data_IF_425874941497
#
_entry.id   IF_425874941497
#
_cell.length_a   1.000
_cell.length_b   1.000
_cell.length_c   1.000
_cell.angle_alpha   90.00
_cell.angle_beta   90.00
_cell.angle_gamma   90.00
#
_symmetry.space_group_name_H-M   'P 1'
#
loop_
_entity.id
_entity.type
_entity.pdbx_description
1 polymer ?
#
# COMPACT_ATOMS: atom_id res chain seq x y z
N UNK A 1 16.82 -4.64 10.49
CA UNK A 1 16.03 -5.03 9.50
C UNK A 1 14.69 -4.26 10.39
N UNK A 2 14.07 -3.50 9.45
CA UNK A 2 12.85 -2.75 9.62
C UNK A 2 11.74 -3.37 9.64
N UNK A 3 11.30 -3.79 11.03
CA UNK A 3 10.04 -4.44 11.88
C UNK A 3 8.75 -3.71 12.22
N UNK A 4 7.36 -3.86 12.14
CA UNK A 4 6.38 -3.33 12.17
C UNK A 4 5.78 -4.18 12.62
N UNK A 5 4.89 -3.67 13.80
CA UNK A 5 3.29 -4.37 14.43
C UNK A 5 2.30 -3.56 14.43
N UNK A 6 1.02 -3.82 13.62
CA UNK A 6 0.21 -3.08 13.88
C UNK A 6 -1.00 -3.88 14.74
N UNK A 7 -1.93 -2.93 15.50
CA UNK A 7 -2.69 -3.59 16.29
C UNK A 7 -4.12 -2.13 16.96
N UNK A 8 -4.88 -3.09 17.19
CA UNK A 8 -6.42 -2.17 17.20
C UNK A 8 -7.36 -2.70 16.53
N UNK A 9 -8.78 -2.48 16.80
CA UNK A 9 -9.89 -3.27 16.10
C UNK A 9 -10.77 -1.74 15.84
N UNK A 10 -11.22 -2.03 14.47
CA UNK A 10 -12.09 -0.78 13.71
C UNK A 10 -12.86 0.24 14.88
N UNK A 11 -13.72 -0.33 15.85
CA UNK A 11 -14.67 0.30 16.59
C UNK A 11 -14.34 0.31 18.08
N UNK A 12 -12.47 0.02 18.17
CA UNK A 12 -11.80 -0.12 19.65
C UNK A 12 -11.67 1.47 19.40
N UNK A 13 -10.93 1.98 20.48
CA UNK A 13 -10.50 2.89 21.27
C UNK A 13 -9.57 3.62 20.58
N UNK A 14 -8.98 3.57 19.79
CA UNK A 14 -7.69 3.34 19.12
C UNK A 14 -6.68 2.54 18.17
N UNK A 15 -5.98 2.77 17.30
CA UNK A 15 -5.34 1.82 16.61
C UNK A 15 -3.65 2.16 17.09
N UNK A 16 -2.94 1.07 17.26
CA UNK A 16 -1.48 0.72 17.76
C UNK A 16 -0.61 0.82 17.04
N UNK A 17 0.36 1.19 16.50
CA UNK A 17 1.44 0.68 15.65
C UNK A 17 3.02 0.71 16.56
N UNK A 18 3.37 -0.62 16.27
CA UNK A 18 5.14 0.07 16.60
C UNK A 18 6.07 -0.53 15.41
N UNK A 19 6.56 0.50 15.18
CA UNK A 19 8.26 0.37 14.13
C UNK A 19 9.58 0.07 15.06
N UNK A 20 10.20 -1.00 14.58
CA UNK A 20 11.39 -1.15 15.08
C UNK A 20 12.65 -1.23 13.91
N UNK A 21 13.76 -0.25 14.14
CA UNK A 21 14.63 -0.97 13.31
C UNK A 21 14.78 0.39 12.51
N UNK A 22 14.09 1.46 13.07
CA UNK A 22 14.49 2.55 11.73
C UNK A 22 15.86 3.72 12.47
N UNK A 23 16.69 3.43 11.39
CA UNK A 23 18.08 4.43 11.98
C UNK A 23 17.85 5.79 12.58
N UNK A 24 18.30 6.27 13.38
CA UNK A 24 18.75 7.72 14.05
C UNK A 24 19.10 8.70 13.25
N UNK A 25 18.35 9.82 13.70
CA UNK A 25 18.61 11.42 12.78
C UNK A 25 17.75 11.76 11.41
N UNK A 26 16.43 10.37 11.34
CA UNK A 26 15.37 11.15 10.33
C UNK A 26 14.81 11.48 10.59
N UNK A 27 14.81 13.09 9.97
CA UNK A 27 13.75 13.54 10.09
C UNK A 27 11.85 13.41 9.96
N UNK A 28 11.51 13.15 10.87
CA UNK A 28 9.60 12.90 11.30
C UNK A 28 9.04 13.50 11.90
N UNK A 29 7.90 14.04 11.81
CA UNK A 29 6.70 14.90 12.18
C UNK A 29 5.57 14.07 12.13
N UNK A 30 4.49 14.32 13.10
CA UNK A 30 2.80 13.69 12.87
C UNK A 30 2.33 14.24 11.53
N UNK A 31 2.89 15.16 10.93
CA UNK A 31 2.00 16.18 10.11
C UNK A 31 2.71 15.68 9.09
N UNK A 32 4.14 14.85 9.21
CA UNK A 32 4.86 14.21 7.48
C UNK A 32 3.74 13.26 7.75
N UNK A 33 3.34 12.71 8.90
CA UNK A 33 2.61 10.58 8.45
C UNK A 33 1.04 11.71 8.24
N UNK A 34 0.54 12.65 8.64
CA UNK A 34 -0.72 13.04 8.30
C UNK A 34 -1.13 13.09 6.92
N UNK A 35 -0.01 13.70 6.10
CA UNK A 35 -0.41 13.66 4.74
C UNK A 35 -0.82 12.22 3.79
N UNK A 36 0.01 11.25 4.33
CA UNK A 36 -0.71 10.07 3.64
C UNK A 36 -2.15 9.30 3.99
N UNK A 37 -1.87 10.09 5.96
CA UNK A 37 -3.21 9.36 6.29
C UNK A 37 -4.41 10.18 5.71
N UNK A 38 -4.27 11.50 5.30
CA UNK A 38 -5.41 12.08 4.81
C UNK A 38 -5.45 11.80 3.52
N UNK A 39 -4.74 11.37 2.47
CA UNK A 39 -4.83 10.44 1.25
C UNK A 39 -5.49 9.46 1.16
N UNK A 40 -5.24 8.88 1.92
CA UNK A 40 -6.28 7.32 2.38
C UNK A 40 -7.28 7.38 2.59
N UNK A 41 -7.87 8.69 3.06
CA UNK A 41 -9.18 8.88 4.09
C UNK A 41 -10.10 9.76 2.28
N UNK A 42 -9.08 10.01 1.61
CA UNK A 42 -9.76 10.20 0.09
C UNK A 42 -9.97 9.65 -0.82
N UNK A 43 -10.46 9.91 -1.58
CA UNK A 43 -11.44 8.98 -2.78
C UNK A 43 -12.82 9.14 -3.18
N UNK A 44 -13.15 9.32 -4.76
CA UNK A 44 -14.80 9.30 -4.73
C UNK A 44 -15.46 7.67 -4.62
N UNK A 45 -16.43 7.51 -3.51
CA UNK A 45 -17.06 5.99 -3.39
C UNK A 45 -16.55 6.06 -2.07
N UNK A 46 -15.99 6.80 -1.60
CA UNK A 46 -15.79 6.47 0.32
C UNK A 46 -17.12 6.31 0.90
N UNK A 47 -17.14 5.86 2.01
CA UNK A 47 -18.81 5.97 2.89
C UNK A 47 -18.19 6.77 3.82
N UNK A 48 -19.43 6.58 4.71
CA UNK A 48 -19.85 7.86 5.57
C UNK A 48 -18.61 7.95 7.24
N UNK A 49 -17.96 6.85 6.90
CA UNK A 49 -17.16 6.85 8.34
C UNK A 49 -15.82 7.74 8.27
N UNK A 50 -15.53 8.14 6.81
CA UNK A 50 -14.56 8.92 6.63
C UNK A 50 -14.95 10.51 6.79
N UNK A 51 -16.25 10.69 6.77
CA UNK A 51 -16.68 11.89 7.54
C UNK A 51 -16.51 12.30 8.91
N UNK A 52 -16.42 11.21 10.05
CA UNK A 52 -16.23 11.09 11.06
C UNK A 52 -14.87 11.33 11.57
N UNK A 53 -13.99 10.29 11.31
CA UNK A 53 -12.63 10.22 11.64
C UNK A 53 -11.60 11.06 11.01
N UNK A 54 -10.76 11.54 11.46
CA UNK A 54 -9.16 12.87 11.47
C UNK A 54 -8.68 11.90 11.68
N UNK A 55 -8.04 11.30 10.41
CA UNK A 55 -6.65 10.09 10.70
C UNK A 55 -5.24 10.70 11.03
N UNK A 56 -5.29 10.89 12.10
CA UNK A 56 -3.62 12.12 12.58
C UNK A 56 -2.89 10.60 13.52
N UNK A 57 -1.62 10.22 13.04
CA UNK A 57 -0.72 9.54 13.97
C UNK A 57 0.00 10.32 14.87
N UNK A 58 -0.17 10.20 16.12
CA UNK A 58 0.45 10.42 17.14
C UNK A 58 1.73 9.71 17.94
N UNK A 59 2.80 10.47 17.57
CA UNK A 59 4.19 9.50 17.71
C UNK A 59 4.60 9.58 19.24
N UNK A 60 4.38 8.28 19.52
CA UNK A 60 4.42 7.89 21.27
C UNK A 60 5.93 8.13 21.66
N UNK A 61 6.75 7.39 20.99
CA UNK A 61 8.52 7.17 21.33
C UNK A 61 8.80 7.01 19.96
N UNK A 62 10.33 6.86 20.11
CA UNK A 62 11.50 6.80 19.18
C UNK A 62 11.67 8.01 18.16
N UNK A 63 11.12 8.96 19.04
CA UNK A 63 11.51 10.77 18.04
C UNK A 63 11.96 11.50 18.82
N UNK A 64 12.45 11.99 19.18
CA UNK A 64 13.25 13.19 19.76
C UNK A 64 13.35 14.64 19.29
N UNK A 65 13.06 15.87 19.15
CA UNK A 65 12.78 17.41 18.29
C UNK A 65 12.85 17.01 16.75
N UNK A 66 12.08 16.16 16.90
CA UNK A 66 11.41 15.87 15.23
C UNK A 66 12.58 15.22 14.50
N UNK A 67 13.24 13.98 15.29
CA UNK A 67 14.37 13.00 14.42
C UNK A 67 14.00 12.37 15.15
N UNK A 68 14.18 11.07 14.29
CA UNK A 68 13.96 9.51 15.00
C UNK A 68 15.31 9.30 16.29
N UNK A 69 15.23 8.62 16.87
CA UNK A 69 16.16 8.66 17.65
C UNK A 69 17.13 7.34 17.57
N UNK A 70 16.52 6.21 16.61
CA UNK A 70 16.82 4.53 16.76
C UNK A 70 16.53 3.36 17.41
N UNK A 71 16.08 3.93 18.41
CA UNK A 71 14.70 3.66 19.27
C UNK A 71 13.44 3.03 18.53
N UNK A 72 12.80 1.91 19.53
CA UNK A 72 11.23 2.10 18.42
C UNK A 72 10.51 3.17 18.70
N UNK A 73 9.68 3.08 17.50
CA UNK A 73 9.13 4.32 17.01
C UNK A 73 7.33 3.71 17.43
N UNK A 74 6.75 4.54 18.49
CA UNK A 74 5.49 4.35 18.72
C UNK A 74 4.29 4.87 18.29
N UNK A 75 3.15 4.60 18.02
CA UNK A 75 2.09 4.96 17.07
C UNK A 75 1.03 5.01 17.66
N UNK A 76 -0.23 6.18 17.79
CA UNK A 76 -1.00 5.72 18.24
C UNK A 76 -2.47 6.73 17.34
N UNK A 77 -3.40 5.85 16.73
CA UNK A 77 -4.34 6.90 16.21
C UNK A 77 -5.72 6.92 16.68
N UNK A 78 -6.37 7.70 17.42
CA UNK A 78 -7.54 7.64 18.08
C UNK A 78 -8.47 7.17 17.01
N UNK A 79 -9.77 6.56 17.52
CA UNK A 79 -11.19 6.11 16.78
C UNK A 79 -11.87 6.77 16.97
N UNK A 80 -12.46 8.17 16.11
CA UNK A 80 -13.19 9.53 16.52
C UNK A 80 -14.66 8.65 17.09
N UNK A 81 -15.07 7.37 16.38
CA UNK A 81 -16.13 6.91 16.07
C UNK A 81 -16.50 6.16 17.62
N UNK A 82 -15.38 6.23 18.23
CA UNK A 82 -15.68 4.93 19.78
C UNK A 82 -16.35 5.30 20.42
N UNK A 83 -16.64 6.53 20.74
CA UNK A 83 -17.92 7.26 21.59
C UNK A 83 -19.42 6.63 21.31
N UNK A 84 -19.09 6.44 19.62
CA UNK A 84 -20.88 5.88 19.67
C UNK A 84 -20.64 4.36 19.66
N UNK A 85 -19.44 3.69 19.79
CA UNK A 85 -19.65 1.79 20.09
C UNK A 85 -19.21 1.63 21.68
N UNK A 86 -18.89 2.51 22.74
CA UNK A 86 -17.97 2.06 23.97
C UNK A 86 -19.27 1.42 24.75
N UNK A 87 -20.43 1.98 24.96
CA UNK A 87 -21.79 1.92 25.57
C UNK A 87 -22.67 0.95 24.65
N UNK A 88 -22.83 0.71 23.51
CA UNK A 88 -23.76 0.14 22.49
C UNK A 88 -24.30 -0.68 23.02
N UNK A 89 -25.40 -1.26 23.08
CA UNK A 89 -24.91 -3.26 22.89
C UNK A 89 -25.83 -3.19 21.50
N UNK A 90 -24.86 -3.88 21.22
CA UNK A 90 -24.72 -4.42 19.66
C UNK A 90 -25.24 -6.51 19.84
N UNK A 91 -26.45 -6.60 19.19
CA UNK A 91 -26.40 -7.90 18.52
C UNK A 91 -25.61 -8.64 18.14
N UNK A 92 -24.90 -9.92 18.00
CA UNK A 92 -24.33 -10.81 17.66
C UNK A 92 -24.33 -10.85 16.66
N UNK A 93 -23.20 -10.73 15.44
CA UNK A 93 -23.00 -10.90 14.23
C UNK A 93 -22.80 -12.10 13.67
N UNK A 94 -24.35 -12.70 12.86
CA UNK A 94 -24.08 -14.26 12.80
C UNK A 94 -24.57 -14.87 11.06
N UNK A 95 -24.76 -13.68 10.38
CA UNK A 95 -24.89 -14.08 9.15
C UNK A 95 -23.53 -13.54 8.29
N UNK A 96 -22.80 -14.48 7.90
CA UNK A 96 -21.62 -14.43 6.97
C UNK A 96 -21.97 -13.19 5.74
N UNK A 97 -21.02 -12.37 5.61
CA UNK A 97 -20.52 -11.58 4.47
C UNK A 97 -19.51 -12.65 3.14
N UNK A 98 -20.26 -12.99 1.88
CA UNK A 98 -19.54 -13.71 1.17
C UNK A 98 -18.56 -12.53 0.76
N UNK A 99 -16.75 -13.59 0.56
CA UNK A 99 -16.21 -12.77 0.78
C UNK A 99 -15.07 -11.88 1.82
N UNK A 100 -16.09 -11.94 3.22
CA UNK A 100 -15.15 -11.56 4.18
C UNK A 100 -14.30 -12.47 5.06
N UNK A 101 -14.15 -12.30 5.72
CA UNK A 101 -13.03 -13.02 6.87
C UNK A 101 -14.62 -13.81 7.57
N UNK A 102 -15.49 -13.10 7.84
CA UNK A 102 -16.56 -13.49 9.04
C UNK A 102 -16.59 -15.33 8.95
N UNK A 103 -17.32 -16.12 8.03
CA UNK A 103 -17.47 -17.30 7.93
C UNK A 103 -16.12 -18.45 8.22
N UNK A 104 -14.57 -17.88 7.63
CA UNK A 104 -13.70 -18.38 7.40
C UNK A 104 -13.20 -18.25 9.22
N UNK A 105 -13.13 -16.69 9.62
CA UNK A 105 -12.88 -16.56 11.03
C UNK A 105 -13.68 -17.40 11.94
N UNK A 106 -15.42 -17.67 11.42
CA UNK A 106 -15.97 -18.06 12.33
C UNK A 106 -15.56 -19.49 13.01
N UNK A 107 -14.89 -20.34 11.71
CA UNK A 107 -14.62 -21.56 11.64
C UNK A 107 -13.08 -22.10 12.60
N UNK A 108 -12.28 -20.60 12.21
CA UNK A 108 -10.99 -20.87 12.47
C UNK A 108 -10.68 -20.45 14.36
N UNK A 109 -11.61 -19.36 14.58
CA UNK A 109 -11.64 -18.94 16.10
C UNK A 109 -12.63 -19.58 17.01
N UNK A 110 -13.38 -20.43 16.58
CA UNK A 110 -14.56 -20.69 17.46
C UNK A 110 -15.58 -19.45 18.05
N UNK A 111 -15.66 -17.94 17.51
CA UNK A 111 -16.29 -17.94 17.87
C UNK A 111 -18.39 -17.58 17.40
N UNK A 112 -18.87 -17.60 18.03
CA UNK A 112 -20.02 -17.35 17.56
C UNK A 112 -20.74 -16.02 16.96
N UNK A 113 -19.99 -14.76 17.62
CA UNK A 113 -20.12 -13.72 17.46
C UNK A 113 -18.83 -13.55 16.45
N UNK A 114 -19.24 -13.09 15.13
CA UNK A 114 -18.35 -12.80 14.15
C UNK A 114 -17.97 -11.30 14.22
N UNK A 115 -18.79 -10.48 14.95
CA UNK A 115 -17.63 -8.91 15.48
C UNK A 115 -16.61 -9.02 15.38
N UNK A 116 -16.02 -9.94 16.37
CA UNK A 116 -15.12 -10.63 17.21
C UNK A 116 -13.89 -10.89 16.07
N UNK A 117 -14.15 -11.51 14.85
CA UNK A 117 -13.53 -11.38 13.12
C UNK A 117 -13.32 -10.15 12.90
N UNK A 118 -14.41 -9.73 12.74
CA UNK A 118 -14.66 -8.08 11.23
C UNK A 118 -14.18 -7.18 11.63
N UNK A 119 -14.15 -7.11 13.43
CA UNK A 119 -13.05 -5.69 13.81
C UNK A 119 -11.43 -5.62 13.53
N UNK A 120 -11.02 -6.71 13.61
CA UNK A 120 -9.25 -7.14 13.28
C UNK A 120 -9.62 -7.01 11.56
N UNK A 121 -10.05 -7.53 10.96
CA UNK A 121 -10.16 -8.03 9.42
C UNK A 121 -10.43 -6.70 8.95
N UNK A 122 -11.25 -6.06 9.43
CA UNK A 122 -11.71 -4.36 8.87
C UNK A 122 -10.18 -3.62 8.28
N UNK A 123 -10.80 -3.37 7.10
CA UNK A 123 -9.24 -2.44 6.25
C UNK A 123 -9.28 -1.18 7.36
N UNK A 124 -9.96 -0.98 8.34
CA UNK A 124 -9.62 0.57 9.00
C UNK A 124 -7.98 0.17 9.68
N UNK A 125 -7.51 -1.25 10.20
CA UNK A 125 -6.56 -1.75 10.60
C UNK A 125 -5.08 -0.94 9.64
N UNK A 126 -5.33 -0.34 8.23
CA UNK A 126 -4.70 0.17 6.95
C UNK A 126 -4.42 1.53 7.10
N UNK A 127 -4.86 2.08 8.22
CA UNK A 127 -4.58 3.63 8.64
C UNK A 127 -2.80 3.21 9.19
N UNK A 128 -2.75 1.79 10.11
CA UNK A 128 -1.64 1.89 10.99
C UNK A 128 -0.79 1.55 9.53
N UNK A 129 -0.47 0.90 8.81
CA UNK A 129 -0.07 0.43 7.81
C UNK A 129 0.72 2.03 7.19
N UNK A 130 -0.12 3.21 6.59
CA UNK A 130 -0.32 3.95 6.17
C UNK A 130 0.78 4.89 7.08
N UNK A 131 0.25 5.11 8.14
CA UNK A 131 1.33 5.38 9.01
C UNK A 131 2.86 5.21 9.29
N UNK A 132 3.38 4.26 9.22
CA UNK A 132 4.15 3.32 9.51
C UNK A 132 5.04 3.34 8.01
N UNK A 133 4.16 3.32 6.47
CA UNK A 133 4.94 3.14 5.27
C UNK A 133 5.20 4.93 5.14
N UNK A 134 4.54 5.61 6.25
CA UNK A 134 5.24 7.46 6.20
C UNK A 134 6.63 7.31 6.73
N UNK A 135 6.83 6.32 7.52
CA UNK A 135 8.12 6.22 8.41
C UNK A 135 9.10 5.93 7.27
N UNK A 136 8.58 4.49 6.90
CA UNK A 136 9.47 4.21 6.00
C UNK A 136 10.31 5.22 4.38
N UNK A 137 8.65 5.67 4.25
CA UNK A 137 8.92 6.83 2.95
C UNK A 137 9.94 8.08 3.86
N UNK A 138 10.10 8.22 4.69
CA UNK A 138 11.03 9.43 5.18
C UNK A 138 11.97 9.11 5.53
N UNK A 139 12.27 7.79 5.60
CA UNK A 139 13.88 6.91 5.54
C UNK A 139 14.13 6.97 3.93
N UNK A 140 13.28 6.75 3.11
CA UNK A 140 13.82 6.50 1.55
C UNK A 140 14.18 7.99 0.73
N UNK A 141 13.34 8.68 1.18
CA UNK A 141 13.55 10.06 1.25
C UNK A 141 14.89 11.22 1.39
N UNK A 142 15.77 10.02 2.16
CA UNK A 142 16.74 10.53 3.07
C UNK A 142 18.13 10.11 1.28
N UNK A 143 17.76 9.33 0.94
CA UNK A 143 18.26 8.98 -0.87
C UNK A 143 17.84 9.29 -1.64
N UNK A 144 16.52 9.85 -1.65
CA UNK A 144 16.02 10.31 -3.41
C UNK A 144 14.89 9.30 -3.38
N UNK A 145 14.75 8.42 -3.03
CA UNK A 145 13.88 7.17 -3.30
C UNK A 145 12.49 7.64 -3.36
N UNK A 146 11.81 7.54 -3.82
CA UNK A 146 10.19 7.94 -4.30
C UNK A 146 9.51 7.18 -4.75
N UNK A 147 7.92 6.95 -4.07
CA UNK A 147 7.17 5.99 -4.24
C UNK A 147 5.74 6.30 -4.24
N UNK A 148 4.92 6.25 -5.69
CA UNK A 148 4.21 7.04 -6.06
C UNK A 148 3.20 5.44 -6.45
N UNK A 149 1.87 6.31 -6.67
CA UNK A 149 0.66 5.77 -7.29
C UNK A 149 -0.23 5.88 -7.94
N UNK A 150 -0.97 5.06 -8.89
CA UNK A 150 -2.40 5.83 -9.73
C UNK A 150 -3.00 4.39 -9.88
N UNK A 151 -4.54 5.02 -10.02
CA UNK A 151 -5.32 4.35 -10.08
C UNK A 151 -5.49 3.40 -11.79
N UNK A 152 -5.68 2.48 -12.60
CA UNK A 152 -5.46 2.00 -14.00
C UNK A 152 -6.71 1.78 -14.07
N UNK A 153 -7.64 0.82 -13.18
CA UNK A 153 -9.04 0.68 -13.32
C UNK A 153 -10.27 0.88 -12.47
N UNK A 154 -11.29 1.12 -12.60
CA UNK A 154 -12.14 0.99 -11.60
C UNK A 154 -14.06 0.02 -12.29
N UNK A 155 -13.90 -0.61 -11.65
CA UNK A 155 -15.23 -1.57 -12.99
C UNK A 155 -14.65 -1.85 -14.12
N UNK A 156 -15.29 -1.38 -15.24
CA UNK A 156 -15.10 -1.72 -16.43
C UNK A 156 -14.37 -0.39 -17.40
N UNK A 157 -13.82 0.38 -16.61
CA UNK A 157 -13.54 1.39 -17.14
C UNK A 157 -11.97 1.64 -16.95
N UNK A 158 -11.21 1.65 -17.88
CA UNK A 158 -9.75 1.66 -17.20
C UNK A 158 -8.66 2.37 -18.28
N UNK A 159 -7.14 2.53 -18.26
CA UNK A 159 -6.69 3.49 -18.32
C UNK A 159 -5.49 2.82 -18.26
N UNK A 160 -4.47 3.24 -19.54
CA UNK A 160 -2.92 2.31 -19.59
C UNK A 160 -2.16 3.09 -18.20
N UNK A 161 -2.74 4.50 -17.88
CA UNK A 161 -1.82 5.38 -17.01
C UNK A 161 -1.12 5.96 -17.41
N UNK A 162 -0.68 7.29 -16.71
CA UNK A 162 0.29 8.68 -17.42
C UNK A 162 1.69 8.29 -16.75
N UNK A 163 2.95 8.94 -17.26
CA UNK A 163 4.03 8.83 -16.46
C UNK A 163 4.48 9.63 -15.71
N UNK A 164 4.19 8.47 -14.29
CA UNK A 164 4.50 9.51 -12.68
C UNK A 164 6.08 9.72 -12.50
N UNK A 165 6.95 10.50 -13.48
CA UNK A 165 8.10 10.59 -13.43
C UNK A 165 7.57 12.10 -13.75
N UNK A 166 6.96 12.54 -14.28
CA UNK A 166 6.43 13.66 -15.20
C UNK A 166 5.33 14.54 -13.40
N UNK A 167 6.00 15.66 -13.01
CA UNK A 167 5.55 16.31 -11.64
C UNK A 167 4.13 16.96 -12.05
N UNK A 168 3.96 17.11 -13.42
CA UNK A 168 2.19 17.43 -13.98
C UNK A 168 1.33 16.41 -13.85
N UNK A 169 1.81 15.09 -14.19
CA UNK A 169 0.78 14.10 -14.20
C UNK A 169 1.04 13.75 -12.89
N UNK A 170 1.70 13.75 -12.05
CA UNK A 170 1.80 13.59 -10.48
C UNK A 170 0.89 14.34 -10.24
N UNK A 171 0.64 15.74 -10.22
CA UNK A 171 -0.20 16.94 -9.70
C UNK A 171 -1.95 16.23 -10.31
N UNK A 172 -1.83 16.28 -11.67
CA UNK A 172 -3.32 15.47 -11.91
C UNK A 172 -4.03 14.30 -11.12
N UNK A 173 -3.03 13.42 -10.90
CA UNK A 173 -3.26 12.25 -10.09
C UNK A 173 -3.72 12.76 -8.37
N UNK A 174 -2.52 13.48 -8.07
CA UNK A 174 -3.04 14.17 -6.75
C UNK A 174 -4.51 14.68 -6.40
N UNK A 175 -4.92 15.47 -7.41
CA UNK A 175 -5.74 16.37 -7.43
C UNK A 175 -7.16 15.81 -7.82
N UNK A 176 -6.93 14.46 -8.58
CA UNK A 176 -8.10 13.27 -8.77
C UNK A 176 -8.74 12.38 -8.01
N UNK A 177 -10.41 12.78 -7.99
CA UNK A 177 -10.95 11.82 -6.77
C UNK A 177 -10.84 10.68 -6.90
N UNK A 178 -10.47 10.20 -8.08
CA UNK A 178 -10.23 8.53 -8.13
C UNK A 178 -8.67 8.09 -8.26
N UNK A 179 -7.62 9.46 -8.22
CA UNK A 179 -6.58 9.03 -8.57
C UNK A 179 -5.90 8.33 -9.43
N UNK A 180 -6.45 8.97 -10.83
CA UNK A 180 -6.07 8.49 -12.65
C UNK A 180 -5.28 10.06 -13.10
N UNK A 181 -4.74 9.79 -13.97
CA UNK A 181 -3.55 10.50 -14.43
C UNK A 181 -4.53 11.26 -15.75
N UNK A 182 -5.51 10.87 -16.33
CA UNK A 182 -6.30 11.32 -17.33
C UNK A 182 -7.73 11.89 -16.91
N UNK A 183 -8.40 13.25 -17.17
CA UNK A 183 -9.53 14.08 -16.37
C UNK A 183 -10.50 13.05 -17.29
N UNK A 184 -10.66 12.96 -18.34
CA UNK A 184 -11.78 12.13 -19.26
C UNK A 184 -12.09 10.90 -18.48
N UNK A 185 -10.97 9.99 -18.47
CA UNK A 185 -11.50 8.75 -17.74
C UNK A 185 -11.56 9.05 -16.09
N UNK A 186 -11.24 10.06 -15.36
CA UNK A 186 -12.03 10.11 -14.37
C UNK A 186 -13.64 10.29 -14.09
N UNK A 187 -13.89 11.19 -15.25
CA UNK A 187 -15.73 11.25 -15.49
C UNK A 187 -15.93 10.28 -15.61
N UNK A 188 -15.53 9.32 -16.61
CA UNK A 188 -15.86 7.84 -16.31
C UNK A 188 -16.33 6.92 -15.52
N UNK A 189 -15.19 7.06 -14.75
CA UNK A 189 -15.07 5.94 -13.40
C UNK A 189 -15.75 6.58 -12.14
N UNK A 190 -15.99 7.71 -12.30
CA UNK A 190 -17.04 8.77 -11.58
C UNK A 190 -18.64 8.12 -11.89
N UNK A 191 -18.64 7.98 -12.70
CA UNK A 191 -19.64 7.58 -13.35
C UNK A 191 -20.81 6.43 -13.26
N UNK A 192 -19.24 5.55 -13.60
CA UNK A 192 -19.60 3.94 -13.13
C UNK A 192 -19.53 3.79 -11.63
N UNK A 193 -18.84 4.39 -10.87
CA UNK A 193 -19.24 4.65 -9.05
C UNK A 193 -20.60 5.02 -8.97
N UNK A 194 -21.03 5.80 -9.40
CA UNK A 194 -22.55 6.60 -8.85
C UNK A 194 -23.62 5.65 -9.83
N UNK A 195 -23.45 4.77 -10.93
CA UNK A 195 -23.99 3.64 -11.34
C UNK A 195 -24.52 2.91 -10.46
N UNK A 196 -22.98 2.17 -9.73
CA UNK A 196 -22.96 1.03 -8.96
C UNK A 196 -23.62 1.21 -7.39
N UNK A 197 -23.38 2.65 -7.28
CA UNK A 197 -24.59 3.44 -5.70
C UNK A 197 -25.58 3.04 -5.84
N UNK A 198 -26.15 3.62 -7.20
CA UNK A 198 -27.83 3.53 -7.51
C UNK A 198 -27.84 1.94 -7.90
N UNK A 199 -27.17 1.26 -8.30
CA UNK A 199 -27.43 -0.29 -8.33
C UNK A 199 -27.34 -0.97 -6.81
N UNK A 200 -26.92 -0.44 -5.61
CA UNK A 200 -26.59 -0.80 -4.29
C UNK A 200 -25.20 -1.66 -4.46
N UNK A 201 -24.47 -2.00 -5.60
CA UNK A 201 -23.57 -2.62 -5.56
C UNK A 201 -22.11 -1.92 -5.76
N UNK A 202 -20.97 -2.79 -5.41
CA UNK A 202 -19.58 -2.10 -5.36
C UNK A 202 -19.17 -2.57 -6.17
N UNK A 203 -17.92 -1.68 -6.33
CA UNK A 203 -16.66 -1.61 -7.12
C UNK A 203 -15.19 -2.10 -6.99
N UNK A 204 -14.66 -2.74 -7.74
CA UNK A 204 -13.01 -3.28 -7.76
C UNK A 204 -12.60 -2.20 -8.57
N UNK A 205 -11.18 -2.76 -8.67
CA UNK A 205 -10.17 -2.75 -9.93
C UNK A 205 -9.08 -2.58 -9.76
N UNK A 206 -7.92 -1.76 -10.51
CA UNK A 206 -6.92 -2.12 -10.75
C UNK A 206 -5.98 -0.72 -10.59
N UNK A 207 -5.21 -0.62 -9.47
CA UNK A 207 -3.71 0.18 -9.33
C UNK A 207 -2.41 0.00 -9.76
N UNK A 208 -1.09 0.73 -9.98
CA UNK A 208 -0.43 0.52 -9.91
C UNK A 208 0.52 1.25 -8.58
N UNK A 209 1.69 0.83 -8.45
CA UNK A 209 2.55 1.81 -7.09
C UNK A 209 4.04 1.24 -8.17
N UNK A 210 4.84 2.43 -8.04
CA UNK A 210 6.22 2.70 -8.61
C UNK A 210 7.36 3.32 -7.77
N UNK A 211 8.44 2.70 -7.51
CA UNK A 211 9.29 3.20 -6.76
C UNK A 211 10.55 3.68 -7.75
N UNK A 212 10.50 4.84 -7.48
CA UNK A 212 11.57 5.68 -8.42
C UNK A 212 13.03 5.73 -7.44
N UNK A 213 14.16 5.63 -8.53
CA UNK A 213 15.72 5.95 -7.86
C UNK A 213 16.04 4.90 -7.09
N UNK A 214 15.23 3.56 -6.59
CA UNK A 214 15.78 2.68 -6.27
C UNK A 214 17.01 1.96 -6.46
N UNK A 215 18.13 1.96 -6.04
CA UNK A 215 19.49 1.28 -6.34
C UNK A 215 19.78 0.27 -6.97
N UNK A 216 20.59 -0.51 -7.82
CA UNK A 216 19.78 -1.45 -7.87
C UNK A 216 21.06 -2.58 -6.96
N UNK A 217 20.49 -3.41 -7.10
CA UNK A 217 20.97 -4.49 -5.91
C UNK A 217 20.45 -4.91 -4.78
N UNK A 218 19.14 -4.32 -4.37
CA UNK A 218 18.28 -4.71 -3.26
C UNK A 218 17.84 -5.70 -3.61
N UNK A 219 17.66 -6.69 -2.19
CA UNK A 219 17.20 -8.41 -2.41
C UNK A 219 18.09 -8.86 -3.07
N UNK A 220 17.61 -10.11 -3.18
CA UNK A 220 19.02 -11.59 -3.22
C UNK A 220 18.05 -12.47 -3.96
N UNK A 221 19.06 -13.08 -5.16
CA UNK A 221 18.53 -14.41 -6.23
C UNK A 221 18.68 -15.75 -5.11
N UNK A 222 19.69 -15.46 -4.04
CA UNK A 222 21.01 -16.56 -3.70
C UNK A 222 19.16 -17.25 -2.62
N UNK A 223 18.18 -17.16 -2.08
CA UNK A 223 17.04 -17.84 -1.61
C UNK A 223 16.11 -17.03 -1.98
N UNK A 224 14.76 -18.39 -1.72
CA UNK A 224 13.58 -18.09 -2.38
C UNK A 224 12.69 -16.76 -1.71
N UNK A 225 13.09 -16.47 -0.82
CA UNK A 225 12.38 -15.44 0.55
C UNK A 225 13.08 -14.31 0.78
N UNK A 226 14.32 -14.05 -0.01
CA UNK A 226 15.39 -12.95 -0.37
C UNK A 226 14.90 -12.26 -1.67
N UNK A 227 14.12 -13.06 -2.41
CA UNK A 227 13.83 -12.09 -3.65
C UNK A 227 13.14 -10.78 -3.95
N UNK A 228 13.00 -9.87 -4.11
CA UNK A 228 12.73 -8.81 -3.71
C UNK A 228 10.94 -8.65 -4.12
N UNK A 229 11.02 -9.38 -5.38
CA UNK A 229 9.37 -9.63 -6.11
C UNK A 229 8.92 -10.38 -5.09
N UNK A 230 9.01 -11.37 -4.39
CA UNK A 230 8.28 -12.24 -3.67
C UNK A 230 7.62 -11.67 -2.21
N UNK A 231 8.97 -10.85 -1.74
CA UNK A 231 8.25 -9.81 -0.58
C UNK A 231 7.39 -9.14 -0.95
N UNK A 232 7.32 -8.32 -1.90
CA UNK A 232 6.81 -7.38 -2.66
C UNK A 232 5.19 -7.69 -3.10
N UNK A 233 5.36 -9.25 -3.43
CA UNK A 233 3.83 -9.69 -3.58
C UNK A 233 3.40 -10.11 -2.49
N UNK A 234 3.74 -10.61 -1.50
CA UNK A 234 3.76 -10.88 -0.16
C UNK A 234 3.05 -9.43 0.28
N UNK A 235 3.49 -8.68 0.08
CA UNK A 235 3.43 -7.00 1.18
C UNK A 235 1.58 -6.59 0.23
N UNK A 236 1.87 -6.54 -0.95
CA UNK A 236 0.63 -6.21 -1.57
C UNK A 236 -0.43 -6.56 -1.69
N UNK A 237 -0.04 -8.55 -1.50
CA UNK A 237 -1.35 -9.51 -1.38
C UNK A 237 -1.77 -9.23 -0.09
N UNK A 238 -0.98 -8.88 0.69
CA UNK A 238 -1.58 -8.91 2.42
C UNK A 238 -2.39 -7.41 2.44
N UNK A 239 -3.08 -6.45 1.68
CA UNK A 239 -3.87 -5.56 1.83
C UNK A 239 -5.05 -6.53 1.44
N UNK A 240 -6.22 -5.57 2.35
CA UNK A 240 -7.49 -5.68 2.12
C UNK A 240 -7.96 -6.19 0.93
N UNK A 241 -8.59 -7.08 0.67
CA UNK A 241 -9.32 -7.05 -0.24
C UNK A 241 -8.47 -7.05 -1.48
N UNK A 242 -7.38 -7.39 -1.63
CA UNK A 242 -6.63 -7.42 -2.69
C UNK A 242 -6.39 -8.89 -2.90
N UNK A 243 -6.34 -8.97 -4.55
CA UNK A 243 -6.67 -10.67 -5.26
C UNK A 243 -5.48 -11.64 -5.85
N UNK A 244 -4.81 -10.30 -6.49
CA UNK A 244 -3.95 -10.53 -7.86
C UNK A 244 -2.91 -9.65 -7.22
N UNK A 245 -1.62 -10.01 -8.09
CA UNK A 245 -0.28 -8.74 -7.34
C UNK A 245 0.45 -9.02 -9.03
N UNK A 246 0.91 -8.37 -9.94
CA UNK A 246 1.75 -8.83 -10.90
C UNK A 246 3.00 -7.23 -10.73
N UNK A 247 3.95 -8.06 -11.42
CA UNK A 247 5.68 -7.02 -11.45
C UNK A 247 5.73 -6.84 -12.84
N UNK A 248 5.91 -5.34 -13.23
CA UNK A 248 6.22 -4.90 -14.76
C UNK A 248 4.71 -4.68 -15.48
N UNK A 249 4.96 -5.63 -16.37
CA UNK A 249 4.18 -5.86 -17.49
C UNK A 249 2.66 -7.17 -16.76
N UNK A 250 3.17 -7.36 -15.74
CA UNK A 250 1.97 -8.44 -15.46
C UNK A 250 1.84 -9.91 -16.25
N UNK A 251 0.82 -9.86 -16.24
CA UNK A 251 0.65 -11.14 -16.71
C UNK A 251 0.70 -11.32 -18.43
N UNK A 252 0.82 -9.97 -18.68
CA UNK A 252 0.88 -10.22 -20.38
C UNK A 252 2.02 -10.32 -20.92
N UNK A 253 3.38 -10.30 -20.23
CA UNK A 253 4.56 -10.72 -20.34
C UNK A 253 4.57 -12.30 -20.73
N UNK A 254 3.84 -12.75 -20.07
CA UNK A 254 3.71 -14.27 -20.45
C UNK A 254 2.88 -14.44 -21.85
N UNK A 255 3.23 -14.14 -22.80
CA UNK A 255 2.13 -13.98 -24.07
C UNK A 255 3.25 -13.39 -25.14
N UNK A 256 4.64 -13.31 -25.07
CA UNK A 256 5.11 -12.53 -25.46
C UNK A 256 6.35 -13.62 -25.70
N UNK A 257 7.33 -13.62 -26.76
CA UNK A 257 8.23 -14.17 -27.16
C UNK A 257 9.47 -13.49 -26.33
N UNK A 258 10.83 -14.16 -25.87
CA UNK A 258 11.75 -14.06 -24.97
C UNK A 258 12.14 -12.86 -25.41
N UNK A 259 12.46 -12.87 -26.42
CA UNK A 259 12.93 -11.44 -26.90
C UNK A 259 12.22 -10.03 -26.84
N UNK A 260 10.58 -10.34 -26.48
CA UNK A 260 10.04 -9.19 -26.72
C UNK A 260 9.45 -8.75 -25.38
N UNK A 261 9.97 -10.24 -24.38
CA UNK A 261 9.43 -10.20 -22.90
C UNK A 261 10.76 -9.62 -21.87
N UNK A 262 11.65 -9.22 -22.40
CA UNK A 262 12.89 -8.88 -21.50
C UNK A 262 13.11 -7.82 -22.03
N UNK A 263 14.16 -6.84 -21.49
CA UNK A 263 14.79 -5.41 -21.46
C UNK A 263 16.12 -5.33 -21.86
N UNK A 264 16.09 -5.84 -23.03
CA UNK A 264 17.25 -5.61 -23.52
C UNK A 264 18.35 -4.15 -23.19
N UNK A 265 19.66 -4.33 -23.33
CA UNK A 265 20.26 -3.44 -23.00
C UNK A 265 21.61 -2.94 -23.75
N UNK A 266 21.89 -1.86 -23.89
CA UNK A 266 23.08 -0.44 -24.67
C UNK A 266 23.97 -0.05 -23.78
N UNK A 267 24.92 -0.23 -24.17
CA UNK A 267 26.05 0.94 -23.61
C UNK A 267 25.88 2.10 -24.23
N UNK A 268 25.69 3.27 -23.37
CA UNK A 268 25.61 4.92 -23.34
C UNK A 268 26.28 5.11 -22.23
N UNK A 269 27.17 6.24 -22.87
CA UNK A 269 28.29 7.33 -21.90
C UNK A 269 28.94 6.39 -20.76
N UNK A 270 29.09 5.15 -20.98
CA UNK A 270 29.67 3.92 -20.32
C UNK A 270 28.92 3.96 -18.86
N UNK A 271 27.46 3.55 -19.61
CA UNK A 271 25.89 3.30 -18.02
C UNK A 271 25.45 2.40 -19.05
N UNK A 272 25.25 1.28 -18.27
CA UNK A 272 23.94 0.73 -19.18
C UNK A 272 22.66 1.50 -18.98
N UNK A 273 22.18 1.17 -20.23
CA UNK A 273 20.63 1.72 -20.38
C UNK A 273 19.79 0.49 -20.45
N UNK A 274 18.72 0.56 -19.83
CA UNK A 274 17.65 -0.78 -20.31
C UNK A 274 16.93 -0.18 -21.41
N UNK A 275 16.35 -0.67 -22.55
CA UNK A 275 15.50 -0.23 -23.94
C UNK A 275 13.56 -0.23 -23.40
N UNK A 276 13.88 -0.93 -22.24
CA UNK A 276 12.66 -1.22 -22.03
C UNK A 276 12.71 -1.20 -19.91
N UNK A 277 11.05 -1.11 -19.70
CA UNK A 277 11.31 -1.90 -18.29
C UNK A 277 9.78 -2.63 -18.13
N UNK A 278 9.73 -3.90 -19.05
CA UNK A 278 9.11 -5.10 -18.53
C UNK A 278 9.16 -6.00 -17.56
N UNK A 279 10.13 -5.77 -16.92
CA UNK A 279 10.71 -6.42 -15.68
C UNK A 279 9.70 -5.97 -14.81
N UNK A 280 9.52 -4.62 -14.75
CA UNK A 280 9.60 -3.95 -13.73
C UNK A 280 10.31 -3.49 -12.57
N UNK A 281 11.22 -3.14 -13.04
CA UNK A 281 12.76 -2.75 -11.91
C UNK A 281 13.45 -4.42 -11.49
N UNK A 282 13.13 -5.37 -11.49
CA UNK A 282 13.37 -6.57 -11.05
C UNK A 282 13.63 -7.23 -11.69
N UNK A 283 15.23 -8.48 -11.51
CA UNK A 283 15.70 -9.46 -12.37
C UNK A 283 15.99 -10.21 -11.20
N UNK A 284 15.50 -11.60 -11.39
CA UNK A 284 16.01 -12.50 -10.43
C UNK A 284 15.60 -12.31 -9.08
N UNK A 285 14.90 -11.18 -8.79
CA UNK A 285 14.56 -10.93 -7.44
C UNK A 285 15.42 -9.98 -6.81
N UNK A 286 16.21 -9.20 -7.79
CA UNK A 286 16.85 -7.65 -7.10
C UNK A 286 16.49 -6.84 -8.17
N UNK A 287 16.63 -6.05 -7.30
CA UNK A 287 16.61 -4.15 -8.17
C UNK A 287 17.84 -4.13 -9.24
N UNK A 288 17.09 -3.66 -10.43
CA UNK A 288 17.94 -3.68 -11.31
C UNK A 288 18.14 -2.40 -11.44
N UNK A 289 17.87 -1.03 -11.00
CA UNK A 289 18.22 0.44 -11.50
C UNK A 289 16.94 0.61 -11.94
N UNK A 290 16.07 0.66 -12.83
CA UNK A 290 15.03 0.87 -12.90
C UNK A 290 13.81 1.17 -12.01
N UNK A 291 12.34 1.78 -12.65
CA UNK A 291 11.70 1.98 -11.56
C UNK A 291 11.16 0.19 -11.19
N UNK A 292 10.74 0.59 -9.94
CA UNK A 292 10.26 -0.74 -9.43
C UNK A 292 8.70 -0.58 -9.30
N UNK A 293 8.25 -1.59 -9.96
CA UNK A 293 6.49 -1.34 -10.49
C UNK A 293 5.20 -3.01 -10.43
N UNK A 294 5.03 -2.33 -9.35
CA UNK A 294 3.69 -3.43 -8.66
C UNK A 294 2.60 -2.89 -9.38
N UNK A 295 1.83 -4.21 -9.81
CA UNK A 295 -0.06 -3.36 -10.33
C UNK A 295 -0.51 -4.85 -9.70
N UNK A 296 -1.67 -4.73 -9.52
CA UNK A 296 -2.44 -4.72 -7.38
C UNK A 296 -3.88 -4.69 -8.15
N UNK A 297 -4.56 -6.29 -8.05
CA UNK A 297 -6.12 -5.91 -8.43
C UNK A 297 -6.72 -6.15 -6.97
N UNK A 298 -7.71 -5.07 -7.09
CA UNK A 298 -8.43 -5.15 -5.61
C UNK A 298 -9.96 -5.73 -5.97
N UNK A 299 -10.47 -6.59 -5.12
CA UNK A 299 -11.61 -7.34 -5.84
C UNK A 299 -12.99 -5.81 -5.08
N UNK A 300 -14.30 -6.16 -5.47
CA UNK A 300 -15.04 -5.17 -4.81
C UNK A 300 -15.26 -5.65 -3.44
N UNK A 301 -15.51 -4.71 -2.70
CA UNK A 301 -15.51 -4.49 -1.43
C UNK A 301 -16.60 -5.74 -0.87
N UNK A 302 -16.59 -6.45 0.01
CA UNK A 302 -17.55 -7.63 0.06
C UNK A 302 -18.97 -7.51 0.63
N UNK A 303 -18.79 -6.00 1.37
CA UNK A 303 -20.06 -5.93 2.08
C UNK A 303 -21.55 -4.98 0.86
N UNK A 304 -21.94 -5.61 0.70
CA UNK A 304 -22.77 -5.04 -0.54
C UNK A 304 -24.21 -4.83 0.16
N UNK A 305 -24.89 -3.64 -0.28
CA UNK A 305 -26.37 -2.90 0.57
C UNK A 305 -27.34 -3.86 -0.27
N UNK A 306 -27.05 -4.43 -1.41
CA UNK A 306 -27.79 -5.68 -1.95
C UNK A 306 -27.22 -6.92 -1.07
N UNK A 307 -28.11 -7.30 -0.79
CA UNK A 307 -27.91 -8.75 0.20
C UNK A 307 -27.57 -9.90 -0.93
N UNK A 308 -26.86 -10.57 -0.72
CA UNK A 308 -26.22 -11.73 -1.43
C UNK A 308 -27.19 -13.37 -0.09
N UNK A 309 -27.10 -14.39 -0.84
CA UNK A 309 -27.52 -15.57 -0.37
C UNK A 309 -26.37 -15.62 0.66
N UNK A 310 -26.58 -16.40 2.27
CA UNK A 310 -26.07 -16.90 3.46
C UNK A 310 -26.17 -17.33 4.40
N UNK A 311 -25.48 -17.69 5.08
CA UNK A 311 -26.36 -18.60 6.25
C UNK A 311 -26.11 -18.37 7.38
N UNK A 312 -27.76 -18.04 8.48
CA UNK A 312 -27.26 -17.43 9.86
C UNK A 312 -26.77 -18.99 10.71
N UNK A 313 -25.28 -18.70 11.20
CA UNK A 313 -24.80 -19.70 11.70
C UNK A 313 -25.67 -20.05 13.02
N UNK A 314 -25.94 -18.85 13.57
CA UNK A 314 -26.73 -19.01 15.21
C UNK A 314 -27.71 -20.32 14.91
N UNK A 315 -29.00 -20.79 13.53
CA UNK A 315 -29.69 -21.39 12.97
C UNK A 315 -29.56 -22.79 12.75
N UNK A 316 -28.24 -22.01 11.99
CA UNK A 316 -28.19 -23.10 10.56
C UNK A 316 -29.21 -23.22 9.57
N UNK A 317 -29.75 -22.01 9.51
CA UNK A 317 -30.83 -21.75 8.16
C UNK A 317 -29.95 -20.68 7.00
N UNK A 318 -30.65 -21.01 5.59
CA UNK A 318 -30.47 -20.29 5.11
C UNK A 318 -30.90 -18.61 5.21
N UNK A 319 -29.95 -17.76 5.06
CA UNK A 319 -30.55 -15.78 5.13
C UNK A 319 -29.53 -15.11 4.19
N UNK A 320 -29.79 -13.97 4.44
CA UNK A 320 -29.51 -12.98 3.51
C UNK A 320 -28.26 -12.35 4.41
N UNK A 321 -27.22 -12.04 3.48
CA UNK A 321 -25.98 -11.33 4.26
C UNK A 321 -26.69 -10.18 5.37
N UNK A 322 -25.75 -10.59 6.33
CA UNK A 322 -25.80 -8.66 6.82
C UNK A 322 -25.08 -7.61 6.24
N UNK A 323 -25.55 -6.58 5.86
CA UNK A 323 -24.90 -5.47 5.79
C UNK A 323 -24.16 -4.81 6.80
N UNK A 324 -23.19 -4.06 6.72
CA UNK A 324 -21.93 -3.37 7.33
C UNK A 324 -22.04 -2.00 6.66
N UNK A 325 -21.54 -0.81 6.94
CA UNK A 325 -21.38 0.09 6.47
C UNK A 325 -20.15 0.06 5.87
N UNK A 326 -20.23 0.26 4.39
CA UNK A 326 -19.34 0.12 3.33
C UNK A 326 -18.91 0.98 2.43
N UNK A 327 -17.84 1.26 1.75
CA UNK A 327 -17.54 1.85 0.77
C UNK A 327 -18.02 1.46 -0.64
N UNK A 328 -18.36 2.25 -1.52
CA UNK A 328 -18.98 1.99 -3.02
C UNK A 328 -17.58 1.24 -3.87
N UNK A 329 -16.67 2.64 -3.83
CA UNK A 329 -15.28 1.72 -3.91
C UNK A 329 -14.30 2.05 -3.21
N UNK A 330 -13.30 1.51 -2.89
CA UNK A 330 -12.21 1.95 -2.21
C UNK A 330 -10.63 1.51 -3.25
N UNK A 331 -10.63 1.86 -4.39
CA UNK A 331 -9.70 1.57 -5.38
C UNK A 331 -8.69 2.66 -4.95
N UNK A 332 -8.79 3.90 -4.97
CA UNK A 332 -7.89 5.31 -5.00
C UNK A 332 -7.20 4.86 -3.55
N UNK A 333 -8.18 4.81 -2.34
CA UNK A 333 -7.65 4.49 -1.25
C UNK A 333 -6.19 2.97 -0.96
N UNK A 334 -6.86 1.87 -1.77
CA UNK A 334 -6.02 0.96 -1.75
C UNK A 334 -4.83 1.41 -2.41
N UNK A 335 -4.57 2.33 -3.80
CA UNK A 335 -3.35 2.69 -4.24
C UNK A 335 -2.18 3.51 -3.41
N UNK A 336 -2.97 3.89 -1.87
CA UNK A 336 -1.95 4.48 -1.07
C UNK A 336 -1.27 3.88 -0.07
N UNK A 337 -1.98 2.76 0.23
CA UNK A 337 -1.84 1.82 0.73
C UNK A 337 -0.66 1.00 0.21
N UNK A 338 -0.68 0.38 -1.22
CA UNK A 338 0.16 -0.02 -1.68
C UNK A 338 1.40 0.90 -1.49
N UNK A 339 1.27 2.03 -1.91
CA UNK A 339 2.48 2.85 -1.55
C UNK A 339 3.25 3.04 -0.29
N UNK A 340 2.43 2.97 0.85
CA UNK A 340 3.09 2.20 2.19
C UNK A 340 3.51 1.26 1.97
N UNK A 341 2.91 0.43 2.17
CA UNK A 341 3.31 -1.21 1.60
C UNK A 341 4.79 -1.08 0.65
N UNK A 342 4.99 -0.99 -0.13
CA UNK A 342 5.66 -0.68 -0.95
C UNK A 342 7.14 -0.19 -0.23
N UNK A 343 7.13 1.06 0.49
CA UNK A 343 7.49 1.83 0.78
C UNK A 343 8.69 0.66 2.40
N UNK A 344 7.63 0.35 2.72
CA UNK A 344 7.88 -0.47 4.21
C UNK A 344 9.11 -1.99 3.42
N UNK A 345 8.66 -2.42 2.40
CA UNK A 345 9.89 -3.53 1.76
C UNK A 345 11.02 -2.81 1.35
N UNK A 346 10.65 -1.70 0.61
CA UNK A 346 12.43 -1.24 0.03
C UNK A 346 13.04 -0.89 1.07
N UNK A 347 12.21 0.38 1.97
CA UNK A 347 13.19 0.47 2.97
C UNK A 347 13.53 -0.74 3.72
N UNK A 348 13.32 -1.72 4.39
CA UNK A 348 13.75 -3.49 5.05
C UNK A 348 15.05 -3.96 4.02
N UNK A 349 14.67 -4.18 2.73
CA UNK A 349 15.32 -4.40 2.02
C UNK A 349 16.78 -3.58 1.68
N UNK A 350 16.22 -2.04 1.95
CA UNK A 350 17.68 -1.34 1.72
C UNK A 350 18.35 -1.22 3.03
N UNK A 351 17.62 -1.22 4.13
CA UNK A 351 18.62 -1.37 5.50
C UNK A 351 19.34 -2.98 5.56
N UNK A 352 18.83 -4.09 4.89
CA UNK A 352 19.06 -5.12 4.69
C UNK A 352 20.49 -5.30 4.60
N UNK A 353 20.69 -4.23 2.96
CA UNK A 353 21.87 -4.61 1.82
C UNK A 353 23.31 -2.96 2.90
N UNK A 354 22.56 -1.97 3.44
CA UNK A 354 23.22 -1.12 3.89
C UNK A 354 23.43 -0.77 5.22
N UNK A 355 23.32 -1.57 6.03
CA UNK A 355 22.79 -1.61 7.35
C UNK A 355 22.79 0.12 7.83
N UNK A 356 23.66 -0.07 9.26
CA UNK A 356 23.90 1.44 10.10
C UNK A 356 22.79 1.69 10.73
N UNK A 357 23.30 2.34 11.90
CA UNK A 357 22.23 2.96 13.35
C UNK A 357 21.94 3.89 13.20
N UNK A 358 22.57 4.89 12.65
CA UNK A 358 22.40 6.17 12.12
C UNK A 358 22.35 6.97 10.64
N UNK A 359 21.77 7.77 10.14
CA UNK A 359 21.70 8.48 8.80
C UNK A 359 23.02 8.94 8.34
N UNK A 360 24.15 9.87 9.75
CA UNK A 360 25.48 9.89 8.90
C UNK A 360 25.78 8.78 8.65
N UNK A 361 25.97 7.09 9.04
CA UNK A 361 26.75 6.25 9.30
C UNK A 361 26.16 5.49 7.49
N UNK A 362 24.86 5.57 7.33
CA UNK A 362 24.72 4.70 5.95
C UNK A 362 24.38 5.60 4.64
N UNK A 363 24.80 7.09 5.24
CA UNK A 363 24.53 8.11 4.18
C UNK A 363 26.38 7.42 3.10
N UNK A 364 27.25 7.83 3.96
CA UNK A 364 28.57 7.08 3.09
C UNK A 364 28.60 5.46 2.66
N UNK A 365 27.85 5.08 3.03
CA UNK A 365 27.93 3.61 2.25
C UNK A 365 26.80 3.20 0.75
N UNK A 366 26.10 3.95 1.43
CA UNK A 366 25.41 4.31 0.20
C UNK A 366 25.50 4.61 -0.96
N UNK A 367 26.32 5.89 -0.92
CA UNK A 367 27.31 6.89 -1.54
C UNK A 367 28.61 5.76 -2.17
N UNK A 368 29.64 4.90 -1.47
CA UNK A 368 30.59 4.15 -1.42
C UNK A 368 30.20 2.95 -2.73
N UNK A 369 29.06 2.69 -2.20
CA UNK A 369 28.58 1.55 -3.07
C UNK A 369 28.13 1.74 -4.29
N UNK A 370 27.42 3.23 -4.59
CA UNK A 370 26.54 3.77 -6.15
C UNK A 370 28.54 3.92 -6.65
N UNK A 371 29.05 5.11 -6.41
CA UNK A 371 30.40 5.07 -6.73
C UNK A 371 31.28 3.69 -7.62
N UNK A 372 31.16 2.85 -6.92
CA UNK A 372 31.39 1.39 -6.57
C UNK A 372 30.97 0.81 -8.17
N UNK A 373 29.66 0.57 -8.51
CA UNK A 373 29.28 0.32 -9.72
C UNK A 373 29.67 1.16 -10.44
N UNK A 374 30.56 -0.04 -11.65
CA UNK A 374 30.76 0.05 -12.52
C UNK A 374 29.37 -0.15 -13.66
N UNK A 375 29.68 0.82 -14.79
CA UNK A 375 28.70 0.84 -15.67
C UNK A 375 27.29 1.05 -15.38
N UNK A 376 27.06 1.99 -13.97
CA UNK A 376 26.00 2.10 -13.45
C UNK A 376 25.86 3.92 -13.36
N UNK A 377 24.80 4.42 -13.29
CA UNK A 377 24.71 6.00 -13.00
C UNK A 377 23.44 5.95 -12.25
N UNK A 378 23.31 6.99 -11.18
CA UNK A 378 22.52 7.29 -10.56
C UNK A 378 21.31 8.65 -10.87
N UNK A 379 20.10 7.90 -10.87
CA UNK A 379 18.93 8.97 -10.81
C UNK A 379 19.67 10.38 -10.39
N UNK A 380 18.80 11.57 -11.27
CA UNK A 380 18.93 12.94 -10.61
C UNK A 380 18.89 12.89 -9.05
N UNK A 381 17.78 11.96 -8.28
CA UNK A 381 17.28 12.67 -7.13
C UNK A 381 18.00 11.75 -6.26
N UNK A 382 18.48 10.43 -6.57
CA UNK A 382 19.69 9.80 -5.65
C UNK A 382 21.20 10.21 -5.94
N UNK A 383 21.81 10.74 -6.80
CA UNK A 383 22.71 11.44 -6.71
C UNK A 383 23.16 12.53 -6.46
N UNK A 384 21.79 13.67 -5.94
CA UNK A 384 21.58 14.58 -5.17
C UNK A 384 22.00 14.73 -3.69
N UNK A 385 21.85 13.15 -2.97
CA UNK A 385 21.55 12.89 -1.79
C UNK A 385 22.94 11.97 -1.07
N UNK A 386 23.60 11.84 -1.95
CA UNK A 386 24.75 10.72 -1.59
C UNK A 386 25.50 11.44 -2.44
#
# INVERSE_FOLDING_TARGET
MFRWFSSGESHGPCLLGIVDGVPAGIPLTEDLLAVDLARRQGGYGRGGRMKIEKDRAEITSGVAKGFTTGGPIGLRVENLDWPNWKDRDVPPFTRARPGHADLAGFFKYGHEDMRLILERASARETTMRVAIGGIAKALLDQFGIAVRSQVLSIGAVSTPGGDLRDPAVVRVVEESTVRVADALVEQEMRAAIDAARGLHETLGGTFEVIGYDVPPGLGSHVQWDRKLDGRIAQAMMSIHAIKAVALGDGFTVGERYGTDAHDGMRMVDGAVIRLSNHAGGLEGGITNGEPVVARVVKKPISTTAKPQPSIDLATGEDSPSQYERSDVCAVPAAAVIGEAMLAIVLADAFLEKFGGDGIAEIRPRVRDYVRGLRFWRPGAALAARI
#
